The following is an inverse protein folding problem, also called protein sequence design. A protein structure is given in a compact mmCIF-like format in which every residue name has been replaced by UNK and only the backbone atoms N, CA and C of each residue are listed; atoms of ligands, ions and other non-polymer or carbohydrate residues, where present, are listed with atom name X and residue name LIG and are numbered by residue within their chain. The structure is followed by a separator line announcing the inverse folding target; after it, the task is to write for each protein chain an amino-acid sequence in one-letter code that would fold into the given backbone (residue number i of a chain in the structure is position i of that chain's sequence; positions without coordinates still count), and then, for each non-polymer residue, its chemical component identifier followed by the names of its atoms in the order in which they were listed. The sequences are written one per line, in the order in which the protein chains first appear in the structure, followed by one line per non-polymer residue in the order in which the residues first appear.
data_IF_154878554829
#
_entry.id   IF_154878554829
#
_cell.length_a   1.000
_cell.length_b   1.000
_cell.length_c   1.000
_cell.angle_alpha   90.00
_cell.angle_beta   90.00
_cell.angle_gamma   90.00
#
_symmetry.space_group_name_H-M   'P 1'
#
loop_
_entity.id
_entity.type
_entity.pdbx_description
1 polymer ?
#
# COMPACT_ATOMS: atom_id res chain seq x y z
N UNK A 1 -3.80 -2.19 -0.68
CA UNK A 1 -2.96 -0.97 -0.20
C UNK A 1 -1.89 -0.12 -0.91
N UNK A 2 -2.24 1.12 -1.30
CA UNK A 2 -1.04 1.80 -1.88
C UNK A 2 -0.07 2.56 -1.47
N UNK A 3 -0.53 2.75 0.02
CA UNK A 3 0.56 3.44 0.99
C UNK A 3 -0.53 4.85 0.89
N UNK A 4 -1.65 4.99 -0.17
CA UNK A 4 -2.35 6.60 0.02
C UNK A 4 -3.39 6.71 0.71
N UNK A 5 -3.80 8.03 1.40
CA UNK A 5 -5.15 8.26 1.90
C UNK A 5 -5.92 7.38 1.59
N UNK A 6 -6.84 6.91 0.25
CA UNK A 6 -7.66 6.55 -0.56
C UNK A 6 -8.18 5.48 -0.32
N UNK A 7 -6.76 4.36 -0.44
CA UNK A 7 -6.91 3.40 -0.16
C UNK A 7 -6.95 2.54 1.11
N UNK A 8 -6.57 3.80 2.19
CA UNK A 8 -6.23 3.44 3.65
C UNK A 8 -7.54 3.54 4.33
N UNK A 9 -7.99 5.18 3.78
CA UNK A 9 -9.71 5.29 4.04
C UNK A 9 -10.86 3.96 3.78
N UNK A 10 -10.43 3.42 2.28
CA UNK A 10 -11.40 2.61 1.84
C UNK A 10 -11.39 1.62 2.61
N UNK A 11 -10.11 1.02 3.15
CA UNK A 11 -10.09 -0.32 4.05
C UNK A 11 -10.61 0.25 5.09
N UNK A 12 -10.16 1.49 6.14
CA UNK A 12 -11.43 1.76 7.09
C UNK A 12 -12.80 1.35 7.38
N UNK A 13 -13.25 1.84 5.62
CA UNK A 13 -14.87 2.23 5.99
C UNK A 13 -15.35 0.59 5.74
N UNK A 14 -14.36 -0.42 5.15
CA UNK A 14 -15.13 -1.60 5.05
C UNK A 14 -14.91 -2.76 5.89
N UNK A 15 -13.85 -2.27 7.10
CA UNK A 15 -13.43 -2.67 8.07
C UNK A 15 -14.79 -2.07 9.19
N UNK A 16 -15.14 -1.10 9.18
CA UNK A 16 -16.57 -0.33 10.35
C UNK A 16 -17.59 -0.89 9.60
N UNK A 17 -17.60 -1.11 8.26
CA UNK A 17 -19.03 -2.31 7.91
C UNK A 17 -19.20 -3.58 8.39
N UNK A 18 -17.89 -4.01 9.07
CA UNK A 18 -18.07 -5.37 9.72
C UNK A 18 -17.42 -6.45 8.55
N UNK A 19 -16.81 -6.09 7.40
CA UNK A 19 -16.16 -6.85 6.14
C UNK A 19 -14.62 -7.96 6.91
N UNK A 20 -14.69 -8.57 6.48
CA UNK A 20 -13.43 -9.43 6.80
C UNK A 20 -12.29 -8.29 5.93
N UNK A 21 -11.32 -7.95 5.93
CA UNK A 21 -10.54 -7.22 5.22
C UNK A 21 -9.29 -7.59 5.14
N UNK A 22 -8.13 -7.96 4.13
CA UNK A 22 -7.06 -8.11 3.97
C UNK A 22 -6.45 -6.90 3.11
N UNK A 23 -5.44 -6.26 3.77
CA UNK A 23 -4.50 -5.42 2.54
C UNK A 23 -3.45 -6.11 2.02
N UNK A 24 -3.52 -5.59 0.68
CA UNK A 24 -1.92 -5.83 -0.23
C UNK A 24 -1.31 -5.32 -1.03
N UNK A 25 -0.25 -4.65 -0.78
CA UNK A 25 0.54 -3.82 -1.59
C UNK A 25 0.89 -4.99 -2.86
N UNK A 26 1.20 -4.07 -4.17
CA UNK A 26 1.37 -4.33 -5.56
C UNK A 26 2.23 -3.41 -5.73
N UNK A 27 3.89 -4.01 -6.19
CA UNK A 27 5.25 -3.69 -6.60
C UNK A 27 5.23 -3.78 -8.08
N UNK A 28 4.30 -2.94 -8.95
CA UNK A 28 4.30 -3.16 -10.40
C UNK A 28 5.43 -2.65 -11.18
N UNK A 29 6.36 -2.23 -10.44
CA UNK A 29 7.55 -1.62 -11.42
C UNK A 29 9.12 -1.64 -10.64
N UNK A 30 9.77 -1.68 -11.40
CA UNK A 30 11.21 -1.51 -10.20
C UNK A 30 12.05 -0.66 -11.06
N UNK A 31 13.39 -0.41 -10.63
CA UNK A 31 14.36 0.32 -11.37
C UNK A 31 14.82 -0.21 -12.39
N UNK A 32 15.03 -1.61 -12.75
CA UNK A 32 14.98 -2.42 -13.67
C UNK A 32 14.14 -2.23 -15.12
N UNK A 33 13.20 -2.08 -14.12
CA UNK A 33 12.10 -1.91 -15.43
C UNK A 33 12.54 -0.46 -16.31
N UNK A 34 12.61 0.61 -15.66
CA UNK A 34 13.00 2.04 -16.22
C UNK A 34 13.97 2.30 -16.51
N UNK A 35 15.23 1.79 -16.40
CA UNK A 35 16.82 2.16 -16.17
C UNK A 35 16.47 3.29 -17.58
N UNK A 36 16.93 4.09 -17.63
CA UNK A 36 17.02 5.32 -18.39
C UNK A 36 15.57 6.56 -18.64
N UNK A 37 14.50 6.35 -17.96
CA UNK A 37 13.19 7.10 -18.16
C UNK A 37 12.97 7.48 -16.81
N UNK A 38 13.08 7.17 -15.48
CA UNK A 38 13.09 7.87 -14.48
C UNK A 38 14.63 8.52 -13.72
N UNK A 39 15.17 9.32 -13.21
CA UNK A 39 16.06 10.27 -12.71
C UNK A 39 16.09 9.59 -11.26
N UNK A 40 15.23 9.42 -10.27
CA UNK A 40 15.17 9.02 -9.39
C UNK A 40 14.62 7.47 -8.47
N UNK A 41 15.21 7.01 -7.49
CA UNK A 41 14.21 5.47 -7.24
C UNK A 41 12.90 6.14 -6.97
N UNK A 42 12.31 4.92 -7.41
CA UNK A 42 10.95 4.23 -7.22
C UNK A 42 10.71 4.80 -5.75
N UNK A 43 9.57 5.28 -5.15
CA UNK A 43 9.51 4.95 -3.51
C UNK A 43 8.74 4.27 -3.17
N UNK A 44 8.82 3.13 -3.83
CA UNK A 44 7.44 1.89 -3.25
C UNK A 44 7.58 1.39 -1.61
N UNK A 45 9.16 1.50 -1.23
CA UNK A 45 10.02 0.75 -0.22
C UNK A 45 8.68 2.04 1.05
N UNK A 46 8.85 3.02 0.80
CA UNK A 46 7.97 4.11 1.45
C UNK A 46 6.68 3.69 1.54
N UNK A 47 5.72 3.74 0.09
CA UNK A 47 4.50 3.68 0.25
C UNK A 47 4.06 1.69 0.60
N UNK A 48 4.88 1.00 0.61
CA UNK A 48 4.59 -0.20 1.24
C UNK A 48 4.86 0.03 2.40
N UNK A 49 5.43 0.74 3.73
CA UNK A 49 5.77 0.59 5.13
C UNK A 49 4.51 1.64 5.00
N UNK A 50 4.23 2.44 4.31
CA UNK A 50 3.00 3.11 5.15
C UNK A 50 1.74 2.56 5.01
N UNK A 51 1.44 1.20 4.14
CA UNK A 51 0.43 0.75 3.83
C UNK A 51 0.54 -0.79 4.77
N UNK A 52 1.66 -0.59 5.38
CA UNK A 52 1.52 -1.82 6.39
C UNK A 52 1.50 -1.19 7.49
N UNK A 53 1.86 0.04 7.93
CA UNK A 53 1.50 0.92 9.63
C UNK A 53 -0.05 1.01 9.36
N UNK A 54 -0.49 1.39 7.90
CA UNK A 54 -2.15 1.65 7.95
C UNK A 54 -2.80 0.15 8.51
N UNK A 55 -2.60 -0.74 8.01
CA UNK A 55 -3.45 -1.92 8.21
C UNK A 55 -2.90 -2.90 9.73
N UNK A 56 -1.64 -2.18 10.21
CA UNK A 56 -1.73 -2.91 11.61
C UNK A 56 -2.24 -1.78 12.26
N UNK A 57 -2.84 -0.46 12.37
CA UNK A 57 -3.43 0.68 13.10
C UNK A 57 -4.52 0.07 13.08
N UNK A 58 -5.09 -0.63 11.90
CA UNK A 58 -6.75 -1.14 11.49
C UNK A 58 -7.23 -2.36 12.12
N UNK A 59 -5.70 -3.28 12.30
CA UNK A 59 -5.72 -4.43 12.97
C UNK A 59 -6.76 -5.38 11.65
N UNK A 60 -5.40 -5.17 10.18
CA UNK A 60 -5.91 -6.08 9.43
C UNK A 60 -4.77 -6.89 9.28
N UNK A 61 -5.19 -8.05 8.12
CA UNK A 61 -3.85 -8.84 7.54
C UNK A 61 -3.39 -7.66 6.21
N UNK A 62 -1.98 -7.95 6.64
CA UNK A 62 -1.20 -7.12 5.43
C UNK A 62 -0.26 -8.34 4.66
N UNK A 63 -0.59 -8.21 3.30
CA UNK A 63 -0.29 -9.42 2.11
C UNK A 63 0.83 -8.69 1.65
#
# INVERSE_FOLDING_TARGET
MSGGVDSSVAAALLKKQGFFVAGAYMKNFSEESWAGVVAAECPWRQDMADAQAVCEKLSIEFR
#
